data_IF_159349851470
#
_entry.id   IF_159349851470
#
_cell.length_a   1.000
_cell.length_b   1.000
_cell.length_c   1.000
_cell.angle_alpha   90.00
_cell.angle_beta   90.00
_cell.angle_gamma   90.00
#
_symmetry.space_group_name_H-M   'P 1'
#
loop_
_entity.id
_entity.type
_entity.pdbx_description
1 polymer ?
#
# COMPACT_ATOMS: atom_id res chain seq x y z
N UNK A 1 -52.17 -29.77 -13.54
CA UNK A 1 -51.44 -30.02 -13.02
C UNK A 1 -49.92 -29.93 -13.12
N UNK A 2 -49.52 -29.34 -11.96
CA UNK A 2 -47.76 -28.96 -12.04
C UNK A 2 -47.90 -27.34 -11.52
N UNK A 3 -48.27 -26.57 -10.88
CA UNK A 3 -47.71 -25.23 -10.79
C UNK A 3 -46.09 -25.39 -10.43
N UNK A 4 -45.31 -24.94 -11.32
CA UNK A 4 -43.81 -24.55 -10.79
C UNK A 4 -43.75 -23.20 -9.88
N UNK A 5 -43.19 -23.75 -8.76
CA UNK A 5 -43.21 -22.79 -7.62
C UNK A 5 -41.98 -22.85 -7.51
N UNK A 6 -42.18 -20.95 -7.75
CA UNK A 6 -41.24 -19.96 -7.49
C UNK A 6 -40.63 -20.50 -5.94
N UNK A 7 -39.44 -20.93 -5.68
CA UNK A 7 -38.99 -20.73 -4.42
C UNK A 7 -38.72 -18.90 -4.44
N UNK A 8 -39.80 -18.08 -3.43
CA UNK A 8 -39.42 -17.81 -2.59
C UNK A 8 -38.60 -17.72 -1.61
N UNK A 9 -37.20 -16.93 -2.19
CA UNK A 9 -35.95 -16.96 -1.23
C UNK A 9 -36.08 -16.01 0.21
N UNK A 10 -36.40 -16.25 1.14
CA UNK A 10 -36.42 -15.90 2.39
C UNK A 10 -35.71 -14.09 2.41
N UNK A 11 -35.94 -13.31 2.38
CA UNK A 11 -34.82 -11.61 2.45
C UNK A 11 -34.55 -11.30 3.79
N UNK A 12 -33.91 -12.77 4.36
CA UNK A 12 -33.14 -12.61 5.17
C UNK A 12 -31.99 -12.04 4.95
N UNK A 13 -31.18 -11.00 5.50
CA UNK A 13 -29.38 -10.63 5.39
C UNK A 13 -28.78 -12.09 6.09
N UNK A 14 -27.65 -11.97 5.14
CA UNK A 14 -26.48 -13.35 5.23
C UNK A 14 -25.76 -12.86 7.03
N UNK A 15 -24.97 -13.45 6.75
CA UNK A 15 -24.16 -13.67 8.31
C UNK A 15 -23.02 -12.40 8.34
N UNK A 16 -22.74 -11.39 7.15
CA UNK A 16 -22.46 -10.19 6.97
C UNK A 16 -23.33 -8.73 6.52
N UNK A 17 -24.96 -9.68 6.91
CA UNK A 17 -25.87 -8.26 7.17
C UNK A 17 -26.19 -7.88 5.64
N UNK A 18 -25.92 -8.69 4.89
CA UNK A 18 -26.42 -8.01 3.41
C UNK A 18 -27.48 -8.98 2.78
N UNK A 19 -28.62 -7.97 1.92
CA UNK A 19 -29.50 -8.86 1.62
C UNK A 19 -29.54 -9.10 0.27
N UNK A 20 -30.41 -9.94 -0.14
CA UNK A 20 -30.72 -11.17 -1.14
C UNK A 20 -30.75 -9.87 -2.49
N UNK A 21 -29.97 -10.20 -3.08
CA UNK A 21 -28.92 -9.39 -4.69
C UNK A 21 -27.85 -8.91 -4.69
N UNK A 22 -27.19 -9.00 -3.20
CA UNK A 22 -25.45 -8.32 -3.23
C UNK A 22 -24.50 -8.85 -3.79
N UNK A 23 -25.09 -10.29 -4.37
CA UNK A 23 -23.38 -11.43 -5.00
C UNK A 23 -23.43 -10.51 -5.98
N UNK A 24 -24.94 -10.08 -7.14
CA UNK A 24 -25.10 -10.00 -7.91
C UNK A 24 -24.68 -8.09 -8.40
N UNK A 25 -25.02 -7.30 -7.33
CA UNK A 25 -25.14 -6.15 -7.29
C UNK A 25 -23.19 -5.73 -7.04
N UNK A 26 -22.28 -6.86 -6.15
CA UNK A 26 -21.02 -7.11 -6.34
C UNK A 26 -20.33 -7.15 -7.53
N UNK A 27 -20.87 -8.14 -8.28
CA UNK A 27 -20.21 -8.69 -9.75
C UNK A 27 -20.88 -7.61 -10.65
N UNK A 28 -21.91 -6.87 -10.59
CA UNK A 28 -22.16 -5.35 -11.68
C UNK A 28 -20.81 -4.93 -11.25
N UNK A 29 -20.58 -4.12 -9.66
CA UNK A 29 -19.86 -3.63 -9.58
C UNK A 29 -17.98 -3.35 -10.16
N UNK A 30 -17.68 -4.77 -9.76
CA UNK A 30 -16.24 -5.30 -10.38
C UNK A 30 -16.27 -5.40 -11.72
N UNK A 31 -17.31 -5.54 -12.40
CA UNK A 31 -17.39 -5.45 -13.58
C UNK A 31 -17.80 -4.29 -14.40
N UNK A 32 -18.12 -3.25 -13.63
CA UNK A 32 -18.35 -1.77 -14.04
C UNK A 32 -16.86 -1.22 -14.01
N UNK A 33 -16.10 -1.68 -12.79
CA UNK A 33 -14.28 -1.11 -12.29
C UNK A 33 -13.66 -1.95 -13.11
N UNK A 34 -13.83 -2.63 -14.41
CA UNK A 34 -12.75 -3.82 -15.01
C UNK A 34 -12.17 -4.28 -14.50
N UNK A 35 -12.85 -4.93 -13.49
CA UNK A 35 -11.73 -5.65 -12.31
C UNK A 35 -10.54 -5.27 -12.00
N UNK A 36 -10.74 -3.96 -11.88
CA UNK A 36 -9.69 -3.75 -10.56
C UNK A 36 -9.82 -2.80 -9.73
N UNK A 37 -8.38 -2.47 -8.73
CA UNK A 37 -8.98 -1.45 -7.55
C UNK A 37 -9.13 0.10 -8.50
N UNK A 38 -10.35 0.63 -7.52
CA UNK A 38 -10.37 1.84 -8.39
C UNK A 38 -9.13 2.96 -7.53
N UNK A 39 -8.77 2.72 -6.50
CA UNK A 39 -8.03 3.46 -5.69
C UNK A 39 -6.07 3.32 -6.15
N UNK A 40 -5.97 1.87 -6.46
CA UNK A 40 -4.57 1.95 -6.98
C UNK A 40 -4.49 0.90 -8.66
N UNK A 41 -5.42 0.67 -8.95
CA UNK A 41 -5.31 -0.15 -10.59
C UNK A 41 -5.65 -1.48 -10.41
N UNK A 42 -4.41 -1.77 -9.52
CA UNK A 42 -4.09 -3.46 -8.91
C UNK A 42 -5.68 -4.48 -9.74
N UNK A 43 -5.33 -5.45 -10.27
CA UNK A 43 -6.27 -6.34 -10.85
C UNK A 43 -6.08 -7.91 -10.55
N UNK A 44 -4.80 -7.96 -10.14
CA UNK A 44 -3.84 -9.40 -9.81
C UNK A 44 -4.22 -9.33 -8.42
N UNK A 45 -5.48 -8.78 -7.28
CA UNK A 45 -5.91 -8.81 -5.55
C UNK A 45 -6.86 -8.79 -5.56
N UNK A 46 -7.37 -9.50 -4.53
CA UNK A 46 -8.36 -9.90 -3.68
C UNK A 46 -9.37 -8.87 -3.57
N UNK A 47 -10.46 -8.73 -4.72
CA UNK A 47 -11.42 -7.43 -4.73
C UNK A 47 -12.53 -7.70 -4.17
N UNK A 48 -13.03 -6.16 -3.58
CA UNK A 48 -13.86 -6.45 -2.74
C UNK A 48 -15.33 -4.76 -3.32
N UNK A 49 -16.22 -4.69 -3.34
CA UNK A 49 -16.72 -4.13 -3.36
C UNK A 49 -16.98 -3.10 -2.20
N UNK A 50 -16.78 -2.07 -2.14
CA UNK A 50 -16.53 -0.69 -0.65
C UNK A 50 -17.68 0.25 -1.23
N UNK A 51 -18.70 0.07 0.02
CA UNK A 51 -19.56 1.33 0.29
C UNK A 51 -18.57 2.81 0.07
N UNK A 52 -19.26 4.01 -1.08
CA UNK A 52 -18.60 5.07 -0.45
C UNK A 52 -19.34 5.62 0.59
N UNK A 53 -20.27 5.90 1.12
CA UNK A 53 -21.24 6.55 2.55
C UNK A 53 -21.62 4.62 3.10
N UNK A 54 -20.59 4.36 4.03
CA UNK A 54 -21.33 3.20 4.94
C UNK A 54 -22.41 2.88 5.10
N UNK A 55 -23.01 1.55 5.44
CA UNK A 55 -24.23 1.05 5.70
C UNK A 55 -24.61 1.47 6.91
N UNK A 56 -23.49 1.46 7.92
CA UNK A 56 -23.94 1.85 9.28
C UNK A 56 -23.98 3.03 9.42
N UNK A 57 -23.95 4.28 8.37
CA UNK A 57 -24.42 5.17 7.84
C UNK A 57 -25.60 5.76 7.13
N UNK A 58 -26.46 4.95 7.20
CA UNK A 58 -27.68 4.75 6.14
C UNK A 58 -27.26 4.73 4.86
N UNK A 59 -25.84 4.77 3.88
CA UNK A 59 -25.35 3.93 2.56
C UNK A 59 -26.12 3.20 2.11
N UNK A 60 -26.82 3.31 0.60
CA UNK A 60 -28.03 2.45 0.41
C UNK A 60 -26.38 1.27 -0.51
N UNK A 61 -27.09 -0.04 -0.86
CA UNK A 61 -26.93 -0.82 -1.77
C UNK A 61 -27.21 -0.62 -2.73
N UNK A 62 -26.42 0.21 -3.27
CA UNK A 62 -26.45 0.26 -5.26
C UNK A 62 -24.95 0.57 -5.63
N UNK A 63 -25.48 0.59 -6.78
CA UNK A 63 -24.61 0.71 -7.55
C UNK A 63 -23.36 1.93 -7.88
N UNK A 64 -24.06 3.15 -7.47
CA UNK A 64 -23.51 4.09 -7.73
C UNK A 64 -23.15 4.45 -6.09
N UNK A 65 -23.44 3.75 -5.08
CA UNK A 65 -22.38 3.85 -4.03
C UNK A 65 -21.44 2.97 -3.79
N UNK A 66 -20.87 2.12 -4.58
CA UNK A 66 -20.27 1.02 -5.20
C UNK A 66 -18.67 1.36 -5.66
N UNK A 67 -17.68 0.70 -4.97
CA UNK A 67 -16.71 0.91 -5.87
C UNK A 67 -15.41 -0.44 -5.63
N UNK A 68 -15.15 -0.72 -6.52
CA UNK A 68 -14.73 -1.55 -6.99
C UNK A 68 -12.55 -1.75 -5.63
N UNK A 69 -12.69 -2.00 -4.84
CA UNK A 69 -10.95 -1.71 -4.08
C UNK A 69 -10.69 -3.12 -3.76
N UNK A 70 -9.04 -3.56 -3.71
CA UNK A 70 -8.32 -4.19 -3.14
C UNK A 70 -8.38 -4.21 -1.99
N UNK A 71 -8.29 -5.41 -1.40
CA UNK A 71 -8.26 -6.04 0.35
C UNK A 71 -7.62 -4.77 1.38
N UNK A 72 -5.69 -4.84 0.39
CA UNK A 72 -4.77 -3.46 0.92
C UNK A 72 -5.47 -2.15 1.17
N UNK A 73 -5.80 -1.43 -0.01
CA UNK A 73 -6.82 -0.34 -0.81
C UNK A 73 -8.16 0.11 0.30
N UNK A 74 -8.78 -1.20 0.79
CA UNK A 74 -9.79 -1.64 2.08
C UNK A 74 -9.46 -0.73 3.41
N UNK A 75 -8.13 -1.61 3.87
CA UNK A 75 -7.51 -1.44 5.06
C UNK A 75 -7.47 -0.08 5.18
N UNK A 76 -6.36 0.71 4.07
CA UNK A 76 -6.16 1.92 4.28
C UNK A 76 -7.56 2.97 4.37
N UNK A 77 -8.81 2.37 3.84
CA UNK A 77 -10.27 3.31 3.80
C UNK A 77 -10.59 3.19 5.01
N UNK A 78 -10.57 1.80 5.76
CA UNK A 78 -10.58 1.56 7.50
C UNK A 78 -10.04 1.04 8.58
N UNK A 79 -8.87 2.72 8.42
CA UNK A 79 -7.75 2.45 9.03
C UNK A 79 -7.66 2.06 10.87
N UNK A 80 -9.33 1.73 11.02
CA UNK A 80 -9.34 1.81 12.53
C UNK A 80 -9.80 -0.08 12.78
N UNK A 81 -10.13 -0.36 11.60
CA UNK A 81 -10.93 -1.91 11.29
C UNK A 81 -9.10 -2.66 11.57
N UNK A 82 -9.19 -3.89 12.51
CA UNK A 82 -8.08 -4.56 12.62
C UNK A 82 -7.94 -5.52 11.62
N UNK A 83 -9.44 -6.08 10.67
CA UNK A 83 -9.37 -7.53 9.86
C UNK A 83 -8.55 -6.81 8.57
N UNK A 84 -7.99 -5.74 8.68
CA UNK A 84 -6.57 -5.73 7.26
C UNK A 84 -5.19 -4.99 7.78
N UNK A 85 -5.18 -5.15 8.99
CA UNK A 85 -3.74 -4.70 9.54
C UNK A 85 -2.59 -6.21 8.94
N UNK A 86 -3.18 -6.90 8.46
CA UNK A 86 -2.47 -8.19 7.58
C UNK A 86 -1.65 -8.10 6.08
N UNK A 87 -2.69 -6.80 5.48
CA UNK A 87 -2.40 -6.13 4.19
C UNK A 87 -2.14 -5.06 4.18
N UNK A 88 -2.51 -4.27 5.01
CA UNK A 88 -3.08 -2.93 5.24
C UNK A 88 -1.63 -2.14 4.34
N UNK A 89 -0.54 -2.53 4.90
CA UNK A 89 0.76 -1.73 4.78
C UNK A 89 1.56 -2.08 2.65
N UNK A 90 0.59 -3.13 2.27
CA UNK A 90 0.99 -3.60 0.90
C UNK A 90 0.16 -2.83 -0.29
N UNK A 91 -0.70 -1.59 0.67
CA UNK A 91 -1.29 -0.82 -0.25
C UNK A 91 -0.17 0.23 -0.70
N UNK A 92 -0.77 0.48 -2.18
CA UNK A 92 0.58 1.97 -2.58
C UNK A 92 0.53 2.63 -1.64
N UNK A 93 1.48 3.78 -1.61
CA UNK A 93 1.28 5.03 -0.74
C UNK A 93 0.25 5.91 -1.22
N UNK A 94 0.49 6.33 -2.45
CA UNK A 94 -0.18 6.83 -3.35
C UNK A 94 -1.64 6.38 -4.11
N UNK A 95 -2.59 7.17 -4.06
CA UNK A 95 -3.55 6.10 -4.72
C UNK A 95 -3.13 6.45 -6.34
N UNK A 96 -3.82 6.18 -7.65
CA UNK A 96 -3.63 6.36 -8.55
C UNK A 96 -4.30 7.80 -8.82
N UNK A 97 -3.87 8.36 -10.21
CA UNK A 97 -4.11 9.71 -10.54
C UNK A 97 -5.46 9.73 -10.91
N UNK A 98 -6.49 8.62 -11.35
CA UNK A 98 -8.09 8.82 -11.89
C UNK A 98 -8.88 8.22 -10.86
N UNK A 99 -8.41 7.70 -9.16
CA UNK A 99 -8.88 6.92 -8.35
C UNK A 99 -9.69 8.32 -7.84
N UNK A 100 -11.17 8.13 -8.08
CA UNK A 100 -12.09 8.72 -7.42
C UNK A 100 -12.10 9.28 -5.82
N UNK A 101 -12.90 10.55 -5.52
CA UNK A 101 -12.05 11.51 -4.80
C UNK A 101 -12.71 10.46 -3.04
N UNK A 102 -13.63 9.64 -3.13
CA UNK A 102 -13.72 8.82 -1.95
C UNK A 102 -12.57 8.06 -1.54
N UNK A 103 -11.68 7.58 -2.37
CA UNK A 103 -10.79 6.05 -2.43
C UNK A 103 -9.20 7.27 -2.77
N UNK A 104 -9.10 8.19 -2.83
CA UNK A 104 -8.07 9.59 -3.61
C UNK A 104 -7.45 9.91 -2.24
N UNK A 105 -6.97 8.85 -1.22
CA UNK A 105 -6.43 8.59 0.04
C UNK A 105 -5.38 8.42 -0.09
N UNK A 106 -4.21 9.26 0.49
CA UNK A 106 -2.60 8.25 1.15
C UNK A 106 -2.87 7.46 1.64
N UNK A 107 -1.83 6.24 2.26
CA UNK A 107 -2.05 5.22 2.66
C UNK A 107 -2.12 5.62 4.70
N UNK A 108 -1.16 5.85 4.44
CA UNK A 108 -2.02 6.71 6.19
C UNK A 108 -1.84 8.44 6.54
N UNK A 109 -3.03 8.85 7.10
CA UNK A 109 -2.83 10.61 7.44
C UNK A 109 -1.77 11.22 7.56
N UNK A 110 -0.22 10.52 8.06
CA UNK A 110 1.10 11.53 8.78
C UNK A 110 1.46 11.58 6.99
N UNK A 111 1.28 10.88 5.94
CA UNK A 111 1.89 10.60 4.67
C UNK A 111 1.32 11.42 3.87
N UNK A 112 0.53 12.36 4.45
CA UNK A 112 -0.04 13.85 3.65
C UNK A 112 0.75 15.15 3.89
N UNK A 113 1.76 14.89 5.46
CA UNK A 113 2.52 15.69 5.55
C UNK A 113 4.02 15.65 4.87
N UNK A 114 4.84 17.03 4.49
CA UNK A 114 6.29 16.96 3.89
C UNK A 114 6.94 16.53 5.12
N UNK A 115 7.77 15.41 5.31
CA UNK A 115 8.82 14.93 6.30
C UNK A 115 9.82 16.56 7.00
N UNK A 116 10.02 17.30 5.86
CA UNK A 116 11.27 18.21 5.58
C UNK A 116 10.48 19.31 5.94
N UNK A 117 9.53 20.06 5.41
CA UNK A 117 9.15 21.28 6.14
C UNK A 117 7.49 21.24 7.08
N UNK A 118 7.12 19.92 7.11
CA UNK A 118 5.87 20.05 7.89
C UNK A 118 4.57 20.31 7.18
N UNK A 119 4.62 20.78 5.81
CA UNK A 119 3.89 21.12 5.38
C UNK A 119 3.08 20.40 5.02
N UNK A 120 1.58 20.33 5.39
CA UNK A 120 0.09 19.22 4.82
C UNK A 120 -0.04 19.67 3.49
N UNK A 121 -0.54 18.66 2.52
CA UNK A 121 -0.73 18.73 1.21
C UNK A 121 -2.24 18.08 1.06
N UNK A 122 -3.05 18.94 0.28
CA UNK A 122 -4.48 18.04 -0.01
C UNK A 122 -4.02 17.50 -1.13
N UNK A 123 -3.51 17.83 -2.13
CA UNK A 123 -3.31 16.73 -3.46
C UNK A 123 -2.15 16.08 -3.51
N UNK A 124 -2.36 14.45 -3.52
CA UNK A 124 -0.80 13.76 -3.71
C UNK A 124 0.13 13.97 -4.28
N UNK A 125 -0.83 14.55 -5.54
CA UNK A 125 0.59 14.64 -6.70
C UNK A 125 1.46 15.93 -6.44
N UNK A 126 1.06 16.09 -5.35
CA UNK A 126 2.69 17.53 -5.07
C UNK A 126 3.51 16.62 -4.31
N UNK A 127 3.43 15.54 -3.74
CA UNK A 127 4.13 15.03 -2.46
C UNK A 127 5.32 13.75 -3.38
N UNK A 128 6.38 13.31 -3.28
CA UNK A 128 7.08 12.25 -3.50
C UNK A 128 7.40 11.80 -2.43
N UNK A 129 7.21 10.21 -2.32
CA UNK A 129 7.85 9.28 -1.58
C UNK A 129 9.65 9.18 -1.45
N UNK A 130 10.04 9.04 -0.77
CA UNK A 130 11.63 8.70 -0.50
C UNK A 130 11.55 7.59 -0.01
N UNK A 131 11.94 6.39 -0.72
CA UNK A 131 11.50 4.98 -0.30
C UNK A 131 13.18 4.85 0.12
N UNK A 132 13.37 3.95 1.11
CA UNK A 132 15.34 3.42 0.90
C UNK A 132 15.43 4.63 1.73
N UNK A 133 15.25 4.54 2.94
CA UNK A 133 15.48 6.14 3.96
C UNK A 133 16.63 4.97 4.52
N UNK A 134 18.05 5.52 4.81
CA UNK A 134 18.99 5.43 5.68
C UNK A 134 19.03 5.19 7.19
N UNK A 135 18.47 4.43 7.81
CA UNK A 135 18.39 3.94 8.88
C UNK A 135 18.42 4.90 10.30
N UNK A 136 18.16 5.43 11.34
CA UNK A 136 18.18 6.34 12.51
C UNK A 136 18.97 5.19 13.67
N UNK A 137 20.22 5.21 14.05
CA UNK A 137 20.35 5.10 14.83
C UNK A 137 19.83 4.41 16.38
N UNK A 138 19.01 5.21 16.15
CA UNK A 138 17.79 4.65 17.61
C UNK A 138 16.38 4.37 17.08
N UNK A 139 15.99 3.56 16.26
CA UNK A 139 14.73 2.93 16.22
C UNK A 139 13.25 3.44 16.63
N UNK A 140 12.87 4.06 15.35
CA UNK A 140 11.38 3.75 15.15
C UNK A 140 11.50 3.78 13.69
N UNK A 141 11.51 2.47 12.71
CA UNK A 141 12.13 2.54 11.25
C UNK A 141 10.25 3.47 10.47
N UNK A 142 10.78 4.18 9.64
CA UNK A 142 10.10 4.73 8.69
C UNK A 142 10.27 4.31 7.33
N UNK A 143 9.65 3.17 6.95
CA UNK A 143 10.21 2.32 5.56
C UNK A 143 10.01 3.90 4.29
N UNK A 144 9.57 5.22 4.52
CA UNK A 144 9.14 5.94 3.44
C UNK A 144 9.68 7.49 4.24
N UNK A 145 9.78 8.23 3.64
CA UNK A 145 9.61 9.93 3.79
C UNK A 145 8.73 10.52 2.83
N UNK A 146 8.04 11.43 3.14
CA UNK A 146 7.35 12.29 2.39
C UNK A 146 7.64 13.62 2.11
N UNK A 147 8.30 13.72 0.84
CA UNK A 147 8.82 15.24 0.98
C UNK A 147 7.75 15.86 0.12
N UNK A 148 7.17 17.37 0.24
CA UNK A 148 6.67 17.88 -1.07
C UNK A 148 7.46 18.25 -2.53
N UNK A 149 7.24 18.68 -3.72
CA UNK A 149 8.43 18.67 -5.05
C UNK A 149 9.24 19.78 -4.59
N UNK A 150 8.87 20.94 -3.91
CA UNK A 150 10.39 21.41 -3.38
C UNK A 150 10.96 21.27 -2.82
N UNK A 151 11.02 20.41 -1.85
CA UNK A 151 11.63 19.77 -0.70
C UNK A 151 12.78 18.75 -1.15
N UNK A 152 12.07 17.96 -2.09
CA UNK A 152 12.47 16.46 -2.75
C UNK A 152 13.49 17.56 -3.92
N UNK A 153 13.24 18.46 -4.82
CA UNK A 153 13.90 19.19 -5.43
C UNK A 153 15.68 19.28 -4.88
N UNK A 154 15.36 20.44 -3.37
CA UNK A 154 16.13 21.06 -2.97
C UNK A 154 17.10 19.29 -2.49
N UNK A 155 16.89 18.49 -2.25
CA UNK A 155 17.09 17.13 -2.27
C UNK A 155 18.30 16.51 -3.02
N UNK A 156 17.95 16.62 -4.30
CA UNK A 156 18.37 15.99 -5.42
C UNK A 156 19.79 16.82 -5.58
N UNK A 157 19.97 18.57 -5.39
CA UNK A 157 21.13 19.13 -6.14
C UNK A 157 22.44 19.12 -5.46
N UNK A 158 21.93 18.44 -4.10
CA UNK A 158 23.01 18.14 -2.69
C UNK A 158 23.97 16.94 -3.22
N UNK A 159 23.89 16.07 -4.54
CA UNK A 159 25.01 15.13 -4.46
C UNK A 159 25.43 13.98 -3.40
N UNK A 160 25.09 13.67 -2.75
CA UNK A 160 25.94 13.32 -1.17
C UNK A 160 24.95 12.38 -0.46
N UNK A 161 25.39 11.81 -0.14
CA UNK A 161 24.66 10.49 1.28
C UNK A 161 23.77 11.36 1.55
N UNK A 162 22.50 11.13 1.52
CA UNK A 162 21.36 12.10 1.99
C UNK A 162 20.97 11.17 3.17
N UNK A 163 21.62 11.83 4.39
CA UNK A 163 21.13 11.12 5.52
C UNK A 163 19.50 11.50 6.13
N UNK A 164 18.78 10.80 6.65
CA UNK A 164 17.62 11.38 7.37
C UNK A 164 17.50 12.74 7.78
N UNK A 165 18.69 13.19 8.07
CA UNK A 165 19.29 14.48 8.96
C UNK A 165 19.20 15.65 8.28
N UNK A 166 19.90 14.99 6.87
CA UNK A 166 20.06 16.24 6.00
C UNK A 166 18.49 16.55 5.16
N UNK A 167 17.99 15.64 5.31
CA UNK A 167 16.41 15.45 4.43
C UNK A 167 15.58 16.28 5.31
N UNK A 168 15.75 16.28 6.34
CA UNK A 168 14.48 16.92 7.81
C UNK A 168 15.15 18.20 8.55
N UNK A 169 16.25 18.58 7.93
CA UNK A 169 16.96 20.23 7.94
C UNK A 169 16.42 21.30 7.18
N UNK A 170 15.97 22.52 8.00
CA UNK A 170 15.33 23.21 7.62
C UNK A 170 16.38 24.65 6.57
N UNK A 171 16.53 24.54 5.40
CA UNK A 171 17.20 25.78 4.67
C UNK A 171 16.97 26.36 3.53
N UNK A 172 16.35 27.27 3.16
CA UNK A 172 15.66 28.56 2.42
C UNK A 172 16.19 28.65 1.09
N UNK A 173 15.59 28.28 0.34
CA UNK A 173 15.69 28.35 -1.72
C UNK A 173 15.01 29.02 -2.00
N UNK A 174 14.53 29.65 -2.85
CA UNK A 174 13.44 30.09 -3.61
C UNK A 174 12.77 29.43 -4.78
N UNK A 175 11.19 29.30 -5.07
CA UNK A 175 10.32 28.57 -6.16
C UNK A 175 10.87 28.61 -7.03
N UNK A 176 11.06 29.41 -7.50
CA UNK A 176 11.55 29.34 -8.98
C UNK A 176 12.49 29.07 -9.34
N UNK A 177 13.91 29.46 -8.74
CA UNK A 177 15.01 28.17 -8.74
C UNK A 177 15.14 26.74 -9.05
N UNK A 178 13.92 26.30 -7.84
CA UNK A 178 13.53 24.79 -7.97
C UNK A 178 12.88 24.11 -9.37
N UNK A 179 12.09 25.22 -9.73
CA UNK A 179 11.26 24.62 -11.02
C UNK A 179 12.50 24.07 -12.53
N UNK A 180 13.29 25.03 -13.31
CA UNK A 180 14.35 24.78 -13.73
C UNK A 180 14.73 23.72 -13.90
N UNK A 181 15.16 22.75 -13.11
CA UNK A 181 16.19 21.73 -12.90
C UNK A 181 15.86 20.07 -12.43
N UNK A 182 14.38 20.26 -13.09
CA UNK A 182 13.50 18.73 -12.80
C UNK A 182 13.88 17.63 -13.73
N UNK A 183 14.24 18.08 -14.77
CA UNK A 183 14.59 17.07 -16.22
C UNK A 183 15.59 15.87 -15.30
N UNK A 184 17.06 16.58 -14.87
CA UNK A 184 17.59 15.40 -14.76
C UNK A 184 17.82 14.62 -13.09
N UNK A 185 17.08 14.53 -12.34
CA UNK A 185 17.00 14.70 -10.92
C UNK A 185 16.61 12.86 -10.78
N UNK A 186 17.44 12.30 -9.93
CA UNK A 186 16.95 10.49 -9.40
C UNK A 186 15.72 10.32 -8.90
N UNK A 187 14.78 11.45 -8.32
CA UNK A 187 13.25 11.04 -8.52
C UNK A 187 12.30 10.58 -9.41
N UNK A 188 11.25 10.03 -9.91
CA UNK A 188 10.45 10.05 -11.27
C UNK A 188 9.93 11.56 -10.92
N UNK A 189 9.41 11.93 -11.64
CA UNK A 189 8.56 12.77 -11.98
C UNK A 189 7.16 11.66 -11.49
N UNK A 190 6.15 12.33 -10.71
CA UNK A 190 4.96 11.51 -10.82
C UNK A 190 3.96 11.44 -12.27
N UNK A 191 4.53 12.76 -12.74
CA UNK A 191 3.93 12.76 -14.05
C UNK A 191 3.65 12.05 -15.72
N UNK A 192 5.04 10.83 -15.30
CA UNK A 192 5.24 10.00 -16.19
C UNK A 192 4.99 8.54 -15.71
N UNK A 193 4.65 8.41 -14.34
CA UNK A 193 4.28 6.77 -13.72
C UNK A 193 2.88 6.39 -14.57
N UNK A 194 2.90 6.03 -15.51
CA UNK A 194 2.40 4.95 -16.35
C UNK A 194 3.10 3.40 -15.95
N UNK A 195 2.25 2.95 -15.36
CA UNK A 195 3.06 1.41 -14.71
C UNK A 195 4.53 1.17 -14.04
N UNK A 196 3.94 0.83 -13.12
CA UNK A 196 5.14 -0.05 -12.10
C UNK A 196 6.69 0.08 -12.41
N UNK A 197 7.26 0.26 -11.30
CA UNK A 197 8.94 0.19 -11.79
C UNK A 197 8.87 -0.18 -10.30
N UNK A 198 8.76 -1.78 -10.22
CA UNK A 198 10.27 -2.47 -9.61
C UNK A 198 10.80 -3.44 -10.87
N UNK A 199 12.13 -2.51 -11.05
CA UNK A 199 12.94 -3.48 -11.81
C UNK A 199 14.24 -3.88 -10.85
N UNK A 200 13.22 -4.92 -10.74
CA UNK A 200 14.15 -6.10 -9.65
C UNK A 200 15.81 -5.82 -10.44
N UNK A 201 16.79 -5.57 -9.37
CA UNK A 201 17.91 -5.10 -9.76
C UNK A 201 18.58 -6.31 -9.96
N UNK A 202 19.36 -6.74 -10.86
CA UNK A 202 20.35 -7.67 -10.73
C UNK A 202 21.20 -8.05 -10.07
N UNK A 203 21.75 -9.27 -9.38
CA UNK A 203 22.69 -9.35 -8.07
C UNK A 203 23.90 -8.79 -8.92
N UNK A 204 24.60 -7.86 -8.06
CA UNK A 204 26.24 -7.37 -8.35
C UNK A 204 27.06 -8.39 -7.79
N UNK A 205 26.45 -8.61 -6.33
CA UNK A 205 28.07 -9.12 -5.30
C UNK A 205 27.66 -10.54 -5.97
N UNK A 206 29.16 -11.66 -5.79
CA UNK A 206 28.72 -13.13 -5.71
C UNK A 206 28.39 -13.01 -4.49
N UNK A 207 27.84 -12.49 -3.45
CA UNK A 207 27.56 -13.23 -1.99
C UNK A 207 25.78 -13.21 -2.66
N UNK A 208 24.93 -11.83 -3.78
CA UNK A 208 23.91 -11.15 -4.08
C UNK A 208 23.41 -12.70 -5.01
N UNK A 209 24.59 -13.25 -5.97
CA UNK A 209 23.89 -13.87 -7.20
C UNK A 209 23.86 -15.21 -6.14
N UNK A 210 24.68 -15.70 -5.45
CA UNK A 210 24.77 -17.17 -4.46
C UNK A 210 23.35 -17.20 -4.04
N UNK A 211 23.18 -15.96 -3.35
CA UNK A 211 21.57 -16.38 -2.85
C UNK A 211 20.42 -16.75 -3.57
N UNK A 212 20.32 -15.51 -4.94
CA UNK A 212 19.46 -15.19 -5.93
C UNK A 212 19.51 -16.58 -6.80
N UNK A 213 20.30 -17.53 -7.30
CA UNK A 213 20.75 -18.45 -7.95
C UNK A 213 20.39 -19.82 -7.40
N UNK A 214 20.44 -19.77 -5.49
CA UNK A 214 20.60 -21.05 -5.21
C UNK A 214 18.94 -20.91 -4.35
N UNK A 215 18.80 -22.17 -4.03
CA UNK A 215 17.36 -22.02 -2.90
C UNK A 215 17.51 -21.56 -1.66
N UNK A 216 19.10 -21.05 -1.65
CA UNK A 216 18.76 -20.34 -0.10
C UNK A 216 18.24 -18.92 0.06
N UNK A 217 17.72 -18.34 -0.71
CA UNK A 217 16.77 -17.31 -0.85
C UNK A 217 15.43 -17.72 -0.39
N UNK A 218 15.02 -18.93 -0.17
CA UNK A 218 14.09 -18.96 0.35
C UNK A 218 13.99 -19.36 1.79
N UNK A 219 15.35 -19.47 2.83
CA UNK A 219 16.22 -19.97 3.91
C UNK A 219 16.19 -18.36 4.35
N UNK A 220 16.88 -17.67 3.70
CA UNK A 220 17.61 -16.57 4.47
C UNK A 220 16.52 -15.54 4.07
N UNK A 221 15.37 -15.76 3.52
CA UNK A 221 14.30 -14.49 3.46
C UNK A 221 13.67 -14.41 5.00
N UNK A 222 13.08 -13.91 5.36
CA UNK A 222 12.19 -13.43 6.72
C UNK A 222 11.45 -14.96 7.15
N UNK A 223 10.75 -15.49 6.01
CA UNK A 223 9.83 -16.38 6.65
C UNK A 223 10.76 -17.79 6.40
N UNK A 224 11.81 -18.06 5.99
CA UNK A 224 12.74 -19.50 5.93
C UNK A 224 13.36 -18.98 7.83
N UNK A 225 14.17 -18.18 8.22
CA UNK A 225 14.49 -17.90 9.08
C UNK A 225 13.62 -18.21 10.39
N UNK A 226 11.97 -17.61 10.24
CA UNK A 226 11.10 -17.27 11.07
C UNK A 226 11.23 -19.60 11.25
N UNK A 227 11.17 -20.10 10.03
CA UNK A 227 11.13 -21.53 10.39
C UNK A 227 11.98 -22.05 11.02
N UNK A 228 13.68 -21.76 10.39
CA UNK A 228 14.54 -22.48 10.82
C UNK A 228 14.75 -21.85 12.47
N UNK A 229 14.77 -20.80 12.73
CA UNK A 229 14.34 -20.58 14.23
C UNK A 229 13.08 -21.31 14.86
N UNK A 230 12.09 -21.44 14.78
CA UNK A 230 11.33 -22.30 15.35
C UNK A 230 11.53 -23.96 15.18
N UNK A 231 12.44 -24.12 14.03
CA UNK A 231 12.89 -25.56 14.63
C UNK A 231 14.11 -25.84 15.47
N UNK A 232 14.66 -24.79 15.09
CA UNK A 232 15.88 -24.42 16.62
C UNK A 232 15.92 -24.60 17.87
N UNK A 233 14.63 -23.89 18.35
CA UNK A 233 13.85 -23.40 19.22
C UNK A 233 13.20 -24.96 19.73
N UNK A 234 12.73 -25.72 19.05
CA UNK A 234 11.33 -27.32 18.93
C UNK A 234 13.02 -28.22 18.86
N UNK A 235 14.02 -28.46 18.55
CA UNK A 235 15.01 -29.18 18.90
C UNK A 235 15.21 -29.14 20.50
N UNK A 236 16.17 -27.87 21.08
CA UNK A 236 16.36 -27.61 22.34
C UNK A 236 15.68 -27.62 23.56
N UNK A 237 14.28 -27.90 23.33
CA UNK A 237 12.98 -28.22 24.27
C UNK A 237 13.13 -30.00 23.88
N UNK A 238 12.93 -30.81 22.87
CA UNK A 238 13.29 -31.75 22.90
C UNK A 238 14.11 -32.57 23.59
N UNK A 239 15.26 -31.91 22.85
CA UNK A 239 16.53 -32.22 24.30
C UNK A 239 16.64 -32.18 25.75
N UNK A 240 16.38 -30.72 26.39
CA UNK A 240 15.85 -30.64 27.65
C UNK A 240 14.66 -31.95 28.23
N UNK A 241 13.32 -32.20 27.22
CA UNK A 241 12.53 -32.96 27.65
C UNK A 241 13.34 -34.85 27.92
N UNK A 242 14.13 -35.10 26.51
CA UNK A 242 14.94 -36.45 26.97
C UNK A 242 15.90 -36.53 28.00
N UNK A 243 16.64 -35.38 28.44
CA UNK A 243 17.30 -35.20 29.56
C UNK A 243 16.93 -35.23 30.84
N UNK A 244 15.70 -35.16 30.99
CA UNK A 244 15.27 -35.49 31.96
C UNK A 244 14.44 -36.64 32.95
#
# INVERSE_FOLDING_TARGET
MGNRSERETDGRPDERGYGEGWEELRQKTLRRDGYACTRCGADDRTLQAHHVVPRSAGGPDDLENLLTICRPCHGVIHQSNGAFDDVRDDAPLFPDRTAPAPVARMRTPDDQCCSRCGTQHDDPTELVAWTDVPTPVNGRETDHLMLCKPCAGLVLERDLDCTRGAIAANHRLSTHELASRRVNAPVRPSVFASQQVAIRREPRTVRERLVDDTPLRFVVNHAGIRWAMLAAVGYVVLILVVSL
#
